data_IF_051766722102
#
_entry.id   IF_051766722102
#
_cell.length_a   1.000
_cell.length_b   1.000
_cell.length_c   1.000
_cell.angle_alpha   90.00
_cell.angle_beta   90.00
_cell.angle_gamma   90.00
#
_symmetry.space_group_name_H-M   'P 1'
#
loop_
_entity.id
_entity.type
_entity.pdbx_description
1 polymer ?
#
# COMPACT_ATOMS: atom_id res chain seq x y z
N UNK A 1 -29.08 -26.60 20.47
CA UNK A 1 -29.26 -25.15 20.80
C UNK A 1 -29.15 -25.44 22.51
N UNK A 2 -27.86 -25.17 22.86
CA UNK A 2 -27.59 -25.27 24.24
C UNK A 2 -27.25 -23.67 24.29
N UNK A 3 -28.72 -23.07 24.86
CA UNK A 3 -28.49 -21.32 25.38
C UNK A 3 -27.69 -21.53 26.20
N UNK A 4 -25.99 -20.48 26.01
CA UNK A 4 -25.27 -20.38 26.94
C UNK A 4 -25.95 -19.06 28.07
N UNK A 5 -25.61 -19.40 29.24
CA UNK A 5 -26.44 -18.79 29.86
C UNK A 5 -25.66 -17.51 30.16
N UNK A 6 -25.89 -15.93 29.63
CA UNK A 6 -25.94 -14.57 29.77
C UNK A 6 -25.20 -14.53 31.05
N UNK A 7 -24.82 -14.82 32.07
CA UNK A 7 -24.11 -13.89 33.03
C UNK A 7 -23.41 -13.02 32.74
N UNK A 8 -23.29 -11.47 32.78
CA UNK A 8 -22.18 -10.90 32.31
C UNK A 8 -21.10 -11.03 32.97
N UNK A 9 -20.08 -11.76 31.92
CA UNK A 9 -18.93 -12.37 32.06
C UNK A 9 -18.18 -11.45 31.78
N UNK A 10 -17.45 -10.32 32.32
CA UNK A 10 -16.78 -9.14 32.18
C UNK A 10 -15.80 -9.46 30.47
N UNK A 11 -15.61 -8.52 29.74
CA UNK A 11 -14.26 -9.21 28.78
C UNK A 11 -13.12 -9.27 29.28
N UNK A 12 -12.82 -10.31 29.44
CA UNK A 12 -11.21 -10.82 29.75
C UNK A 12 -10.63 -11.31 28.68
N UNK A 13 -9.41 -11.05 28.06
CA UNK A 13 -8.52 -10.65 26.75
C UNK A 13 -8.00 -12.59 27.05
N UNK A 14 -7.41 -13.46 28.30
CA UNK A 14 -7.34 -14.20 28.10
C UNK A 14 -8.16 -15.47 28.01
N UNK A 15 -8.88 -14.95 27.38
CA UNK A 15 -10.12 -16.50 26.95
C UNK A 15 -10.26 -16.15 25.73
N UNK A 16 -10.01 -15.33 24.96
CA UNK A 16 -9.66 -14.56 23.35
C UNK A 16 -9.38 -15.64 22.55
N UNK A 17 -9.72 -16.88 21.93
CA UNK A 17 -8.97 -17.41 21.07
C UNK A 17 -7.76 -17.51 20.29
N UNK A 18 -7.86 -16.06 19.85
CA UNK A 18 -6.63 -16.00 19.58
C UNK A 18 -5.37 -15.79 20.45
N UNK A 19 -5.35 -15.75 21.58
CA UNK A 19 -4.79 -16.12 22.78
C UNK A 19 -4.34 -17.39 23.31
N UNK A 20 -4.96 -18.00 23.21
CA UNK A 20 -4.95 -19.76 23.20
C UNK A 20 -3.49 -20.01 23.49
N UNK A 21 -2.56 -19.98 22.32
CA UNK A 21 -1.29 -20.34 22.28
C UNK A 21 -0.16 -19.09 22.69
N UNK A 22 -0.40 -18.21 22.79
CA UNK A 22 -0.19 -17.33 23.24
C UNK A 22 0.40 -17.09 24.80
N UNK A 23 -0.73 -17.36 25.56
CA UNK A 23 -1.05 -17.79 26.82
C UNK A 23 -0.32 -19.07 27.46
N UNK A 24 0.09 -19.82 26.28
CA UNK A 24 1.12 -20.91 26.91
C UNK A 24 2.52 -20.62 26.43
N UNK A 25 2.79 -19.83 25.70
CA UNK A 25 3.92 -19.26 25.21
C UNK A 25 4.54 -18.20 26.27
N UNK A 26 3.77 -17.36 26.77
CA UNK A 26 4.13 -16.33 27.24
C UNK A 26 2.75 -16.13 28.22
N UNK A 27 2.59 -16.25 29.15
CA UNK A 27 1.88 -15.45 30.34
C UNK A 27 1.84 -14.06 30.62
N UNK A 28 0.25 -13.52 31.05
CA UNK A 28 0.47 -12.10 31.17
C UNK A 28 1.18 -11.24 31.91
N UNK A 29 1.63 -12.06 33.62
CA UNK A 29 2.23 -11.35 34.04
C UNK A 29 3.80 -11.73 34.27
N UNK A 30 4.04 -12.84 33.49
CA UNK A 30 5.20 -12.64 32.81
C UNK A 30 6.06 -11.67 31.65
N UNK A 31 4.86 -11.32 30.61
CA UNK A 31 5.06 -9.87 30.23
C UNK A 31 5.27 -8.66 30.87
N UNK A 32 4.44 -8.74 31.93
CA UNK A 32 4.46 -7.54 32.74
C UNK A 32 5.71 -7.00 33.98
N UNK A 33 5.95 -8.26 34.04
CA UNK A 33 7.17 -8.34 34.86
C UNK A 33 8.50 -8.02 34.16
N UNK A 34 8.66 -8.05 33.05
CA UNK A 34 9.79 -7.97 32.04
C UNK A 34 9.84 -6.62 31.86
N UNK A 35 8.25 -5.98 31.35
CA UNK A 35 8.05 -4.49 31.15
C UNK A 35 8.76 -3.70 32.63
N UNK A 36 7.98 -4.53 33.67
CA UNK A 36 8.29 -3.60 34.85
C UNK A 36 9.66 -3.33 35.42
N UNK A 37 10.92 -4.51 34.80
CA UNK A 37 11.91 -4.77 35.34
C UNK A 37 12.29 -3.74 34.16
N UNK A 38 12.24 -3.31 33.05
CA UNK A 38 13.52 -2.44 31.78
C UNK A 38 12.68 -1.05 31.63
N UNK A 39 11.44 -1.34 32.01
CA UNK A 39 10.82 0.41 30.88
C UNK A 39 11.28 1.37 32.02
N UNK A 40 11.81 1.12 33.70
CA UNK A 40 11.93 2.57 34.29
C UNK A 40 13.32 2.32 34.95
N UNK A 41 14.10 1.46 34.26
CA UNK A 41 15.82 1.19 34.68
C UNK A 41 16.59 1.97 33.58
N UNK A 42 17.42 2.69 33.98
CA UNK A 42 18.59 3.60 33.38
C UNK A 42 19.77 2.96 33.04
N UNK A 43 19.90 1.57 33.61
CA UNK A 43 21.09 0.70 33.74
C UNK A 43 20.64 -0.50 33.34
N UNK A 44 21.87 -0.84 32.33
CA UNK A 44 21.52 -2.75 31.93
C UNK A 44 21.61 -3.59 32.81
N UNK A 45 22.18 -3.35 33.77
CA UNK A 45 22.44 -4.45 35.23
C UNK A 45 21.19 -4.64 35.98
N UNK A 46 20.53 -3.42 36.25
CA UNK A 46 19.12 -3.39 36.83
C UNK A 46 17.86 -4.37 36.11
N UNK A 47 18.19 -4.71 34.93
CA UNK A 47 17.07 -5.41 33.57
C UNK A 47 17.45 -6.46 33.60
N UNK A 48 18.77 -7.26 33.97
CA UNK A 48 19.60 -8.08 33.58
C UNK A 48 18.77 -9.62 33.92
N UNK A 49 17.82 -9.15 35.36
CA UNK A 49 17.57 -10.73 36.17
C UNK A 49 16.35 -10.47 35.47
N UNK A 50 15.66 -9.50 35.30
CA UNK A 50 13.78 -9.47 34.65
C UNK A 50 14.24 -10.00 33.02
N UNK A 51 15.31 -9.92 32.26
CA UNK A 51 15.02 -10.38 30.88
C UNK A 51 15.87 -11.99 31.12
N UNK A 52 16.77 -12.09 32.12
CA UNK A 52 17.29 -13.69 32.40
C UNK A 52 15.70 -14.23 32.68
N UNK A 53 15.41 -13.71 33.36
CA UNK A 53 13.54 -14.57 33.76
C UNK A 53 13.19 -15.70 32.48
N UNK A 54 12.47 -13.69 31.94
CA UNK A 54 11.83 -14.26 30.81
C UNK A 54 12.39 -14.83 29.75
N UNK A 55 13.48 -15.14 29.63
CA UNK A 55 14.08 -15.73 28.42
C UNK A 55 14.27 -17.26 28.63
N UNK A 56 13.96 -17.45 30.19
CA UNK A 56 14.22 -18.81 30.31
C UNK A 56 13.19 -19.79 30.47
N UNK A 57 11.81 -18.74 31.09
CA UNK A 57 10.15 -19.46 30.67
C UNK A 57 9.87 -19.33 29.22
N UNK A 58 10.37 -18.11 28.61
CA UNK A 58 9.80 -18.69 27.04
C UNK A 58 10.50 -19.43 26.22
N UNK A 59 12.30 -19.99 26.21
CA UNK A 59 12.32 -21.20 25.93
C UNK A 59 11.46 -22.14 26.45
N UNK A 60 11.26 -22.64 27.62
CA UNK A 60 10.99 -23.67 28.11
C UNK A 60 9.49 -24.11 27.76
N UNK A 61 8.60 -22.80 27.72
CA UNK A 61 7.00 -22.82 27.17
C UNK A 61 7.38 -22.84 25.35
N UNK A 62 8.06 -22.22 24.93
CA UNK A 62 8.52 -22.84 23.10
C UNK A 62 8.54 -23.74 23.78
N UNK A 63 9.63 -24.64 23.88
CA UNK A 63 9.99 -26.04 23.56
C UNK A 63 8.51 -27.19 24.08
N UNK A 64 7.64 -26.77 25.02
CA UNK A 64 6.57 -27.29 25.76
C UNK A 64 5.41 -27.18 24.16
N UNK A 65 5.46 -25.90 23.79
CA UNK A 65 4.45 -25.40 22.96
C UNK A 65 4.81 -26.09 21.63
N UNK A 66 5.41 -26.29 21.46
CA UNK A 66 6.21 -26.84 19.59
C UNK A 66 5.87 -28.12 19.64
N UNK A 67 5.17 -29.15 20.04
CA UNK A 67 4.98 -30.50 19.84
C UNK A 67 3.38 -30.30 19.74
N UNK A 68 2.65 -28.89 20.10
CA UNK A 68 1.57 -28.79 19.36
C UNK A 68 0.92 -27.93 18.21
N UNK A 69 2.71 -27.42 17.41
CA UNK A 69 2.36 -26.92 16.17
C UNK A 69 2.80 -27.45 15.09
N UNK A 70 2.50 -29.21 15.22
CA UNK A 70 2.76 -30.68 14.17
C UNK A 70 1.30 -29.94 12.85
N UNK A 71 1.63 -30.44 11.97
CA UNK A 71 0.82 -30.70 10.81
C UNK A 71 -0.21 -29.94 10.28
N UNK A 72 -0.64 -28.52 11.17
CA UNK A 72 -1.28 -28.02 10.39
C UNK A 72 -0.86 -26.37 11.66
N UNK A 73 -0.92 -26.58 12.56
CA UNK A 73 -0.39 -25.73 13.16
C UNK A 73 0.59 -24.66 13.45
N UNK A 74 1.80 -25.28 12.82
CA UNK A 74 3.08 -24.53 12.42
C UNK A 74 2.75 -22.85 12.04
N UNK A 75 2.43 -22.27 11.31
CA UNK A 75 2.14 -21.22 10.77
C UNK A 75 1.82 -20.41 11.93
N UNK A 76 0.78 -20.86 12.67
CA UNK A 76 -0.13 -20.42 13.91
C UNK A 76 1.09 -20.12 14.89
N UNK A 77 1.93 -20.74 15.10
CA UNK A 77 2.78 -20.90 16.31
C UNK A 77 4.41 -20.11 15.78
N UNK A 78 4.11 -19.88 14.41
CA UNK A 78 5.08 -19.01 14.18
C UNK A 78 4.91 -17.56 14.19
N UNK A 79 3.88 -16.90 13.98
CA UNK A 79 2.94 -16.04 13.89
C UNK A 79 3.18 -15.27 15.31
N UNK A 80 2.77 -16.49 15.94
CA UNK A 80 2.61 -15.97 17.55
C UNK A 80 3.70 -15.64 18.31
N UNK A 81 4.88 -16.49 18.09
CA UNK A 81 6.50 -16.55 18.54
C UNK A 81 6.87 -15.26 17.71
N UNK A 82 6.66 -14.56 16.61
CA UNK A 82 6.88 -13.78 16.13
C UNK A 82 6.42 -12.79 16.49
N UNK A 83 5.58 -12.51 17.11
CA UNK A 83 4.67 -11.08 17.65
C UNK A 83 5.35 -10.95 19.14
N UNK A 84 5.50 -12.35 19.79
CA UNK A 84 6.33 -12.15 20.78
C UNK A 84 7.73 -11.60 21.02
N UNK A 85 8.46 -11.69 20.06
CA UNK A 85 9.59 -11.53 20.05
C UNK A 85 9.46 -9.82 19.42
N UNK A 86 8.90 -9.30 18.14
CA UNK A 86 8.73 -8.16 18.16
C UNK A 86 7.86 -7.15 18.97
N UNK A 87 7.36 -7.99 19.91
CA UNK A 87 6.55 -7.10 21.55
C UNK A 87 8.07 -6.76 22.40
N UNK A 88 8.68 -7.72 22.71
CA UNK A 88 10.05 -7.49 23.52
C UNK A 88 10.80 -6.83 22.92
N UNK A 89 10.82 -6.92 21.59
CA UNK A 89 11.89 -5.64 20.72
C UNK A 89 11.08 -4.27 20.91
N UNK A 90 9.92 -3.93 21.14
CA UNK A 90 9.45 -2.62 21.34
C UNK A 90 9.41 -2.41 22.48
N UNK A 91 9.25 -3.18 23.88
CA UNK A 91 9.42 -3.19 25.10
C UNK A 91 11.16 -2.54 25.17
N UNK A 92 11.98 -3.21 24.66
CA UNK A 92 13.04 -2.79 24.95
C UNK A 92 13.86 -1.57 24.25
N UNK A 93 12.66 -1.15 22.95
CA UNK A 93 13.46 0.14 22.20
C UNK A 93 12.51 1.32 22.98
N UNK A 94 11.06 1.10 23.97
CA UNK A 94 10.06 1.97 24.39
C UNK A 94 11.21 2.13 26.06
N UNK A 95 12.35 1.46 26.56
CA UNK A 95 13.01 1.66 27.77
C UNK A 95 13.56 2.80 28.18
N UNK A 96 13.85 3.23 29.20
CA UNK A 96 15.21 4.34 29.46
C UNK A 96 16.45 4.33 29.43
N UNK A 97 16.91 3.19 29.15
CA UNK A 97 18.11 2.35 28.68
C UNK A 97 18.75 3.73 27.78
N UNK A 98 20.29 3.33 27.89
CA UNK A 98 21.11 4.29 26.59
C UNK A 98 20.99 3.33 25.43
N UNK A 99 21.15 4.07 24.38
CA UNK A 99 20.92 3.30 22.79
C UNK A 99 21.53 1.81 22.97
N UNK A 100 23.39 2.41 23.68
CA UNK A 100 24.41 0.64 23.61
C UNK A 100 23.29 -0.24 24.19
N UNK A 101 22.63 -0.44 25.11
CA UNK A 101 22.03 -0.86 26.08
C UNK A 101 20.64 -1.28 25.80
N UNK A 102 19.90 -0.55 24.81
CA UNK A 102 19.09 -0.88 23.95
C UNK A 102 19.16 -2.02 23.22
N UNK A 103 20.65 -1.83 22.13
CA UNK A 103 21.29 -2.73 21.40
C UNK A 103 21.69 -3.95 21.84
N UNK A 104 22.38 -4.10 23.19
CA UNK A 104 22.78 -4.74 23.81
C UNK A 104 21.67 -6.07 23.77
N UNK A 105 20.47 -5.64 24.65
CA UNK A 105 19.49 -6.56 24.53
C UNK A 105 18.86 -7.20 23.74
N UNK A 106 18.59 -6.14 22.28
CA UNK A 106 17.50 -6.45 21.27
C UNK A 106 18.88 -7.84 20.35
N UNK A 107 20.14 -7.44 20.07
CA UNK A 107 21.03 -8.08 20.16
C UNK A 107 21.49 -9.62 20.40
N UNK A 108 20.48 -9.77 22.05
CA UNK A 108 20.56 -10.95 22.94
C UNK A 108 19.18 -11.54 22.52
N UNK A 109 18.28 -10.59 22.48
CA UNK A 109 16.96 -11.48 21.82
C UNK A 109 17.64 -12.28 20.45
N UNK A 110 17.91 -11.35 19.41
CA UNK A 110 17.76 -12.35 17.93
C UNK A 110 18.89 -13.44 18.79
N UNK A 111 20.13 -13.13 19.00
CA UNK A 111 21.16 -14.09 19.17
C UNK A 111 21.13 -15.71 20.06
N UNK A 112 19.95 -15.18 21.06
CA UNK A 112 20.00 -16.25 22.16
C UNK A 112 18.50 -16.83 22.15
N UNK A 113 17.49 -15.87 22.41
CA UNK A 113 16.12 -16.52 22.51
C UNK A 113 15.71 -16.46 20.82
N UNK A 114 15.72 -15.60 20.08
CA UNK A 114 15.27 -15.96 18.09
C UNK A 114 15.71 -17.42 17.88
N UNK A 115 17.33 -17.45 18.10
CA UNK A 115 18.53 -18.51 17.09
C UNK A 115 17.64 -20.02 18.13
N UNK A 116 17.56 -20.23 19.57
CA UNK A 116 16.97 -20.86 19.88
C UNK A 116 15.71 -21.74 19.75
N UNK A 117 14.67 -20.86 19.66
CA UNK A 117 13.63 -20.98 19.29
C UNK A 117 13.63 -21.56 17.47
N UNK A 118 14.33 -20.88 16.29
CA UNK A 118 14.61 -21.53 15.46
C UNK A 118 15.17 -23.15 15.10
N UNK A 119 15.92 -23.01 15.99
CA UNK A 119 16.86 -24.19 16.02
C UNK A 119 15.99 -25.54 16.70
N UNK A 120 15.74 -25.51 17.49
CA UNK A 120 14.71 -26.21 18.30
C UNK A 120 13.14 -26.36 17.77
N UNK A 121 12.75 -25.65 16.38
CA UNK A 121 11.47 -25.71 16.11
C UNK A 121 11.28 -26.90 15.15
N UNK A 122 10.24 -27.67 15.39
CA UNK A 122 9.47 -28.36 14.56
C UNK A 122 8.71 -28.19 12.91
N UNK A 123 8.59 -26.47 13.00
CA UNK A 123 7.76 -26.11 11.86
C UNK A 123 8.58 -24.63 11.59
N UNK A 124 8.91 -24.47 10.22
CA UNK A 124 9.61 -23.54 9.38
C UNK A 124 9.14 -22.23 10.04
N UNK A 125 9.51 -21.48 10.42
CA UNK A 125 9.50 -20.06 10.52
C UNK A 125 10.56 -19.02 10.57
N UNK A 126 10.42 -18.38 9.30
CA UNK A 126 10.97 -16.84 8.95
C UNK A 126 10.75 -16.27 9.32
N UNK A 127 11.71 -15.04 9.54
CA UNK A 127 11.37 -13.85 10.27
C UNK A 127 12.58 -12.76 10.29
N UNK A 128 12.47 -12.10 8.96
CA UNK A 128 13.31 -10.82 8.39
C UNK A 128 13.17 -9.72 9.43
N UNK A 129 14.27 -9.00 10.16
CA UNK A 129 14.72 -8.15 10.82
C UNK A 129 14.25 -6.85 10.76
N UNK A 130 14.18 -6.06 9.65
CA UNK A 130 14.05 -5.52 9.13
C UNK A 130 12.30 -4.39 9.18
N UNK A 131 11.99 -3.32 9.68
CA UNK A 131 10.76 -2.76 10.03
C UNK A 131 9.75 -3.01 8.93
N UNK A 132 9.86 -3.39 7.72
CA UNK A 132 8.71 -3.29 6.57
C UNK A 132 8.24 -5.27 7.08
N UNK A 133 9.06 -6.02 6.59
CA UNK A 133 8.44 -7.43 7.39
C UNK A 133 8.36 -7.47 8.81
N UNK A 134 8.46 -6.63 9.88
CA UNK A 134 8.40 -6.43 11.47
C UNK A 134 6.73 -5.93 10.63
N UNK A 135 6.27 -4.98 9.90
CA UNK A 135 5.18 -4.38 10.02
C UNK A 135 4.10 -5.03 9.32
N UNK A 136 4.05 -5.69 8.07
CA UNK A 136 3.90 -7.00 7.48
C UNK A 136 3.28 -8.27 8.54
N UNK A 137 4.32 -8.25 9.44
CA UNK A 137 4.10 -9.80 10.08
C UNK A 137 2.72 -9.05 11.57
N UNK A 138 2.96 -8.18 11.90
CA UNK A 138 1.51 -7.29 12.74
C UNK A 138 0.64 -7.05 11.26
N UNK A 139 0.44 -6.91 10.58
CA UNK A 139 -1.12 -6.74 10.18
C UNK A 139 -1.33 -8.02 10.04
N UNK A 140 -0.48 -9.38 9.17
CA UNK A 140 -0.86 -11.06 9.21
C UNK A 140 -1.07 -11.46 10.50
N UNK A 141 -0.38 -11.20 11.83
CA UNK A 141 -1.22 -11.76 13.28
C UNK A 141 -2.55 -10.91 13.57
N UNK A 142 -2.20 -9.13 13.32
CA UNK A 142 -3.88 -8.74 13.61
C UNK A 142 -4.77 -9.42 13.14
N UNK A 143 -4.96 -9.34 11.47
CA UNK A 143 -6.05 -10.26 10.36
C UNK A 143 -6.53 -11.70 10.90
N UNK A 144 -5.74 -12.60 11.51
CA UNK A 144 -5.62 -13.94 11.97
C UNK A 144 -6.44 -13.43 13.53
N UNK A 145 -5.92 -12.77 14.09
CA UNK A 145 -6.65 -12.66 15.53
C UNK A 145 -8.12 -11.91 15.72
N UNK A 146 -7.98 -11.00 14.71
CA UNK A 146 -9.09 -10.32 14.41
C UNK A 146 -10.79 -11.68 14.00
N UNK A 147 -9.87 -12.88 13.02
CA UNK A 147 -10.56 -13.82 12.45
C UNK A 147 -11.31 -14.48 13.34
N UNK A 148 -10.37 -15.05 14.79
CA UNK A 148 -10.02 -15.92 15.77
C UNK A 148 -10.83 -15.44 16.48
N UNK A 149 -10.95 -14.22 16.85
CA UNK A 149 -12.16 -13.71 18.00
C UNK A 149 -13.21 -12.83 17.61
N UNK A 150 -13.98 -13.29 16.50
CA UNK A 150 -14.99 -12.61 15.51
C UNK A 150 -16.39 -12.49 16.64
N UNK A 151 -16.37 -14.04 17.40
CA UNK A 151 -17.53 -13.94 18.15
C UNK A 151 -17.40 -13.45 19.45
N UNK A 152 -16.28 -12.80 19.77
CA UNK A 152 -15.74 -11.96 21.19
C UNK A 152 -15.84 -10.74 20.45
N UNK A 153 -15.85 -10.07 19.37
CA UNK A 153 -15.86 -8.84 19.32
C UNK A 153 -16.71 -7.74 19.21
N UNK A 154 -18.01 -8.79 18.93
CA UNK A 154 -19.35 -8.48 18.11
C UNK A 154 -20.04 -7.60 20.05
N UNK A 155 -19.98 -8.78 21.40
CA UNK A 155 -20.44 -8.49 22.35
C UNK A 155 -19.49 -7.01 23.13
N UNK A 156 -18.69 -7.19 22.52
CA UNK A 156 -17.16 -6.52 24.26
C UNK A 156 -16.62 -5.50 22.94
N UNK A 157 -17.02 -4.88 21.39
CA UNK A 157 -16.51 -4.20 20.65
C UNK A 157 -15.11 -2.90 21.14
N UNK A 158 -15.82 -2.26 21.92
CA UNK A 158 -15.00 -1.07 23.07
C UNK A 158 -13.99 -1.81 24.22
N UNK A 159 -14.26 -2.97 24.70
CA UNK A 159 -13.25 -3.40 24.87
C UNK A 159 -11.96 -3.59 24.68
N UNK A 160 -12.19 -4.25 23.11
CA UNK A 160 -11.58 -5.53 22.17
C UNK A 160 -10.59 -4.08 21.93
N UNK A 161 -11.74 -3.01 21.35
CA UNK A 161 -10.48 -1.88 20.87
C UNK A 161 -9.33 -1.12 21.24
N UNK A 162 -9.82 -1.49 22.78
CA UNK A 162 -8.76 -1.02 24.21
C UNK A 162 -8.03 -2.02 24.05
N UNK A 163 -7.94 -3.42 24.03
CA UNK A 163 -7.20 -4.22 24.14
C UNK A 163 -6.25 -4.09 23.27
N UNK A 164 -6.95 -4.07 21.73
CA UNK A 164 -5.76 -3.95 20.77
C UNK A 164 -4.92 -2.63 20.87
N UNK A 165 -5.54 -1.59 21.12
CA UNK A 165 -4.52 -0.54 21.43
C UNK A 165 -3.46 -0.93 22.66
N UNK A 166 -3.37 -1.44 23.39
CA UNK A 166 -2.40 -1.90 24.47
C UNK A 166 -1.52 -3.44 24.03
N UNK A 167 -2.65 -4.07 22.58
CA UNK A 167 -1.41 -5.08 22.41
C UNK A 167 -0.71 -4.48 21.28
N UNK A 168 -0.68 -3.09 20.29
CA UNK A 168 -0.01 -3.17 19.43
C UNK A 168 1.19 -1.97 19.94
N UNK A 169 0.57 -1.15 21.05
CA UNK A 169 1.03 0.31 21.26
C UNK A 169 3.06 0.19 21.13
N UNK A 170 3.23 -0.97 21.61
CA UNK A 170 4.79 -0.81 22.00
C UNK A 170 5.33 -1.45 20.52
N UNK A 171 5.15 -1.81 19.72
CA UNK A 171 5.55 -2.16 18.25
C UNK A 171 5.27 -1.08 17.52
N UNK A 172 4.35 0.01 17.23
CA UNK A 172 4.00 0.79 16.57
C UNK A 172 4.62 1.87 17.22
N UNK A 173 4.95 2.24 18.40
CA UNK A 173 5.82 2.86 18.73
C UNK A 173 7.27 2.92 17.96
N UNK A 174 7.89 2.10 17.81
CA UNK A 174 9.23 1.37 17.33
C UNK A 174 9.48 1.78 15.76
N UNK A 175 8.16 1.30 14.66
CA UNK A 175 8.01 0.84 13.70
C UNK A 175 7.18 2.02 12.52
N UNK A 176 6.42 2.92 13.07
CA UNK A 176 6.00 4.22 12.70
C UNK A 176 6.48 5.49 13.45
N UNK A 177 7.51 5.87 13.00
CA UNK A 177 8.31 6.38 13.63
C UNK A 177 7.61 7.95 13.48
N UNK A 178 6.90 8.49 12.39
CA UNK A 178 6.06 9.67 12.21
C UNK A 178 4.51 9.10 12.42
N UNK A 179 4.21 9.06 13.65
CA UNK A 179 2.26 8.98 14.15
C UNK A 179 1.97 9.26 12.44
N UNK A 180 1.10 8.17 12.08
CA UNK A 180 -0.18 8.53 10.61
C UNK A 180 0.48 8.48 9.71
N UNK A 181 2.07 8.73 9.41
CA UNK A 181 2.09 8.81 7.68
C UNK A 181 2.53 7.46 7.38
N UNK A 182 1.92 6.26 7.65
CA UNK A 182 2.17 5.13 7.28
C UNK A 182 0.54 4.62 7.14
N UNK A 183 0.52 3.71 5.42
CA UNK A 183 -0.50 3.21 4.83
C UNK A 183 0.17 1.80 4.78
N UNK A 184 -1.12 1.04 4.86
CA UNK A 184 -1.10 -0.02 4.11
C UNK A 184 -2.04 -0.76 3.22
N UNK A 185 -1.53 -0.94 2.51
CA UNK A 185 -2.35 -1.46 0.94
C UNK A 185 -2.47 -2.58 1.25
N UNK A 186 -3.43 -3.85 1.90
CA UNK A 186 -3.74 -5.32 1.63
C UNK A 186 -4.73 -6.05 0.09
N UNK A 187 -4.22 -6.71 -0.65
CA UNK A 187 -4.74 -6.90 -2.33
C UNK A 187 -4.41 -8.18 -2.58
N UNK A 188 -5.40 -9.31 -2.47
CA UNK A 188 -5.28 -10.35 -3.26
C UNK A 188 -6.79 -10.59 -3.75
N UNK A 189 -6.76 -11.81 -4.36
CA UNK A 189 -8.22 -12.11 -5.00
C UNK A 189 -9.79 -11.86 -4.10
N UNK A 190 -9.29 -11.65 -3.12
CA UNK A 190 -10.36 -11.56 -2.02
C UNK A 190 -10.66 -10.75 -1.31
N UNK A 191 -9.48 -9.95 -0.74
CA UNK A 191 -9.50 -8.88 -0.09
C UNK A 191 -8.87 -7.27 -0.80
N UNK A 192 -9.14 -6.42 -0.49
CA UNK A 192 -8.73 -5.07 -0.96
C UNK A 192 -9.35 -4.24 0.15
N UNK A 193 -8.15 -3.77 1.35
CA UNK A 193 -7.89 -3.30 2.11
C UNK A 193 -6.86 -1.63 1.73
N UNK A 194 -7.20 -0.72 2.07
CA UNK A 194 -6.27 0.51 2.06
C UNK A 194 -6.61 1.47 3.76
N UNK A 195 -5.71 1.32 4.59
CA UNK A 195 -5.85 2.04 5.26
C UNK A 195 -4.61 2.64 6.42
N UNK A 196 -4.53 3.73 7.18
CA UNK A 196 -3.54 3.96 8.44
C UNK A 196 -2.97 3.24 8.71
N UNK A 197 -1.94 2.42 9.10
CA UNK A 197 -1.10 1.79 9.53
C UNK A 197 -1.77 1.27 11.32
N UNK A 198 -1.90 2.69 11.38
CA UNK A 198 -1.97 2.56 13.61
C UNK A 198 -3.49 2.25 13.56
N UNK A 199 -3.96 3.26 12.67
CA UNK A 199 -5.65 3.08 12.37
C UNK A 199 -6.01 1.46 12.07
N UNK A 200 -5.56 0.60 11.12
CA UNK A 200 -5.46 -0.76 10.73
C UNK A 200 -5.53 -1.65 12.42
N UNK A 201 -4.65 -1.03 12.57
CA UNK A 201 -4.07 -2.44 13.87
C UNK A 201 -4.98 -2.14 15.28
N UNK A 202 -5.59 -0.85 15.29
CA UNK A 202 -6.11 0.09 16.24
C UNK A 202 -8.40 -0.78 16.25
N UNK A 203 -7.75 -1.04 15.25
CA UNK A 203 -9.33 -1.56 14.75
C UNK A 203 -10.07 -2.44 15.08
N UNK A 204 -11.23 -3.40 14.89
CA UNK A 204 -12.03 -4.60 14.70
C UNK A 204 -12.62 -4.66 14.01
N UNK A 205 -12.60 -3.69 12.95
CA UNK A 205 -13.42 -3.52 11.39
C UNK A 205 -13.10 -4.59 10.41
N UNK A 206 -11.64 -5.24 10.33
CA UNK A 206 -11.00 -5.98 9.59
C UNK A 206 -11.56 -7.39 9.70
N UNK A 207 -12.72 -7.42 9.86
CA UNK A 207 -13.15 -9.31 9.85
C UNK A 207 -13.57 -9.29 8.56
N UNK A 208 -12.47 -10.26 7.94
CA UNK A 208 -12.64 -11.17 6.59
C UNK A 208 -13.62 -12.70 6.58
N UNK A 209 -14.23 -13.09 5.91
CA UNK A 209 -14.54 -14.31 5.73
C UNK A 209 -13.85 -15.19 4.43
N UNK A 210 -12.49 -14.43 4.38
CA UNK A 210 -11.92 -15.30 3.24
C UNK A 210 -10.70 -16.39 4.26
N UNK A 211 -10.26 -16.92 3.07
CA UNK A 211 -9.08 -17.68 3.87
C UNK A 211 -7.92 -17.32 3.92
N UNK A 212 -7.58 -16.74 5.59
CA UNK A 212 -6.37 -15.77 5.99
C UNK A 212 -4.80 -16.69 5.29
N UNK A 213 -4.99 -17.93 5.28
CA UNK A 213 -3.88 -18.76 4.78
C UNK A 213 -3.44 -18.50 3.69
N UNK A 214 -3.99 -18.18 2.25
CA UNK A 214 -3.50 -17.45 1.18
C UNK A 214 -3.14 -16.08 0.98
N UNK A 215 -3.08 -15.25 2.52
CA UNK A 215 -2.29 -14.22 2.10
C UNK A 215 -1.12 -14.22 2.20
N UNK A 216 -0.28 -13.99 1.51
CA UNK A 216 1.52 -13.55 1.66
C UNK A 216 1.98 -11.99 1.88
N UNK A 217 3.11 -11.99 2.47
CA UNK A 217 3.65 -10.73 2.02
C UNK A 217 3.80 -9.88 1.30
N UNK A 218 3.57 -10.67 0.11
CA UNK A 218 3.74 -10.20 -1.07
C UNK A 218 2.30 -9.35 -1.20
N UNK A 219 1.40 -9.51 -1.23
CA UNK A 219 0.11 -9.27 -0.98
C UNK A 219 -0.44 -8.06 0.12
N UNK A 220 0.78 -7.50 0.65
CA UNK A 220 0.73 -6.51 1.58
C UNK A 220 1.82 -5.09 0.90
N UNK A 221 1.45 -4.22 0.85
CA UNK A 221 2.21 -3.14 0.80
C UNK A 221 2.01 -2.15 2.07
N UNK A 222 3.22 -1.47 1.81
CA UNK A 222 3.25 -0.17 3.04
C UNK A 222 3.73 0.71 2.34
N UNK A 223 3.56 1.76 2.37
CA UNK A 223 4.07 3.38 1.50
C UNK A 223 3.66 4.34 2.99
N UNK A 224 4.37 5.70 2.57
CA UNK A 224 3.97 6.93 3.16
C UNK A 224 3.39 7.57 2.15
N UNK A 225 3.60 7.29 1.23
CA UNK A 225 2.70 8.16 0.00
C UNK A 225 1.43 7.46 -0.79
N UNK A 226 0.53 7.99 -0.86
CA UNK A 226 -0.81 7.24 -1.31
C UNK A 226 -0.43 6.84 -2.70
N UNK A 227 -0.26 7.94 -3.43
CA UNK A 227 0.29 7.74 -5.04
C UNK A 227 1.00 6.69 -5.17
N UNK A 228 1.69 5.55 -4.41
CA UNK A 228 1.90 4.38 -4.72
C UNK A 228 1.31 3.04 -5.04
N UNK A 229 0.04 3.53 -4.21
CA UNK A 229 -0.78 2.32 -3.98
C UNK A 229 -1.88 2.47 -5.42
N UNK A 230 -1.82 3.65 -5.52
CA UNK A 230 -2.97 4.19 -6.73
C UNK A 230 -1.95 3.41 -8.39
N UNK A 231 -0.96 3.55 -8.20
CA UNK A 231 -0.03 2.87 -9.05
C UNK A 231 -0.10 1.42 -9.38
N UNK A 232 -0.10 0.71 -8.30
CA UNK A 232 -0.19 -0.76 -8.17
C UNK A 232 -1.57 -1.63 -7.64
N UNK A 233 -2.91 -0.52 -7.47
CA UNK A 233 -3.88 -1.48 -7.36
C UNK A 233 -4.24 -2.14 -8.89
N UNK A 234 -4.77 -3.37 -8.58
CA UNK A 234 -5.13 -4.16 -9.70
C UNK A 234 -6.73 -4.23 -9.96
N UNK A 235 -6.86 -3.88 -11.02
CA UNK A 235 -8.24 -3.99 -11.77
C UNK A 235 -8.62 -5.54 -12.39
N UNK A 236 -7.65 -6.28 -12.30
CA UNK A 236 -7.66 -8.02 -13.07
C UNK A 236 -7.42 -8.70 -11.80
N UNK A 237 -7.07 -8.69 -10.29
CA UNK A 237 -7.16 -9.57 -9.78
C UNK A 237 -8.19 -9.78 -8.82
N UNK A 238 -9.31 -8.73 -9.11
CA UNK A 238 -10.93 -9.36 -8.73
C UNK A 238 -11.44 -10.44 -9.58
N UNK A 239 -11.53 -11.79 -9.47
CA UNK A 239 -12.26 -13.01 -10.13
C UNK A 239 -14.03 -12.74 -10.04
N UNK A 240 -14.03 -12.45 -10.94
CA UNK A 240 -16.05 -12.17 -11.12
C UNK A 240 -16.66 -13.67 -10.99
N UNK A 241 -16.02 -14.61 -9.96
CA UNK A 241 -16.53 -15.76 -10.12
C UNK A 241 -15.90 -16.09 -8.59
N UNK A 242 -16.03 -15.25 -7.70
CA UNK A 242 -15.75 -15.44 -6.10
C UNK A 242 -17.13 -15.17 -5.91
N UNK A 243 -17.92 -16.43 -5.40
CA UNK A 243 -18.91 -16.21 -4.94
C UNK A 243 -18.77 -16.50 -3.11
N UNK A 244 -18.69 -15.61 -2.51
CA UNK A 244 -18.65 -15.04 -1.05
C UNK A 244 -17.63 -14.96 -0.27
N UNK A 245 -17.93 -13.81 0.47
CA UNK A 245 -16.93 -13.70 1.63
C UNK A 245 -15.66 -12.08 1.27
N UNK A 246 -16.05 -11.59 0.53
CA UNK A 246 -14.86 -10.14 -0.57
C UNK A 246 -14.99 -9.34 0.77
N UNK A 247 -13.90 -8.53 1.08
CA UNK A 247 -13.64 -7.78 2.18
C UNK A 247 -12.88 -6.85 1.56
N UNK A 248 -13.45 -5.82 1.01
CA UNK A 248 -13.32 -4.66 0.59
C UNK A 248 -13.60 -3.27 1.67
N UNK A 249 -12.75 -2.82 1.90
CA UNK A 249 -13.14 -1.26 2.65
C UNK A 249 -13.20 0.30 1.48
N UNK A 250 -13.83 0.95 2.23
CA UNK A 250 -14.03 1.87 1.11
C UNK A 250 -13.17 2.42 0.51
N UNK A 251 -11.89 2.83 1.10
CA UNK A 251 -10.88 3.46 0.12
C UNK A 251 -10.50 2.99 -0.71
N UNK A 252 -10.33 1.83 -0.71
CA UNK A 252 -9.77 0.62 -1.67
C UNK A 252 -10.97 0.81 -2.96
N UNK A 253 -12.10 0.79 -2.51
CA UNK A 253 -13.17 0.75 -3.47
C UNK A 253 -13.13 1.60 -4.56
N UNK A 254 -12.61 3.48 -3.80
CA UNK A 254 -13.34 4.63 -4.12
C UNK A 254 -11.75 4.48 -4.82
N UNK A 255 -10.63 4.23 -4.69
CA UNK A 255 -9.44 4.17 -5.25
C UNK A 255 -9.31 3.20 -6.58
N UNK A 256 -10.44 1.96 -6.78
CA UNK A 256 -10.05 1.29 -7.82
C UNK A 256 -11.26 2.31 -8.32
N UNK A 257 -12.23 2.61 -8.40
CA UNK A 257 -12.99 3.28 -9.22
C UNK A 257 -12.65 4.80 -9.93
N UNK A 258 -11.88 5.68 -9.21
CA UNK A 258 -10.53 6.74 -9.49
C UNK A 258 -9.69 6.01 -10.66
N UNK A 259 -9.22 4.73 -10.81
CA UNK A 259 -8.30 3.78 -11.67
C UNK A 259 -9.00 3.62 -12.76
N UNK A 260 -10.02 3.14 -12.45
CA UNK A 260 -10.84 2.74 -13.71
C UNK A 260 -11.55 4.11 -14.69
N UNK A 261 -11.98 5.06 -14.12
CA UNK A 261 -12.34 5.83 -14.21
C UNK A 261 -11.60 6.81 -15.37
N UNK A 262 -9.97 7.10 -14.80
CA UNK A 262 -8.93 7.39 -15.59
C UNK A 262 -8.63 6.53 -16.41
N UNK A 263 -8.61 5.51 -16.58
CA UNK A 263 -8.20 4.25 -17.49
C UNK A 263 -9.79 4.78 -18.72
N UNK A 264 -11.04 4.74 -18.36
CA UNK A 264 -11.43 5.35 -19.72
C UNK A 264 -11.69 6.25 -20.04
N UNK A 265 -11.09 7.48 -19.16
CA UNK A 265 -11.13 8.89 -19.92
C UNK A 265 -9.87 8.82 -20.98
N UNK A 266 -8.59 8.04 -20.77
CA UNK A 266 -7.56 7.72 -21.63
C UNK A 266 -8.03 7.03 -22.83
N UNK A 267 -8.59 6.22 -22.71
CA UNK A 267 -9.25 5.48 -23.98
C UNK A 267 -10.08 6.24 -25.07
N UNK A 268 -10.95 7.29 -24.57
CA UNK A 268 -11.75 8.19 -24.73
C UNK A 268 -11.18 8.86 -25.56
N UNK A 269 -10.37 9.49 -25.32
CA UNK A 269 -9.07 10.45 -25.70
C UNK A 269 -8.45 10.04 -26.47
N UNK A 270 -7.97 8.60 -26.36
CA UNK A 270 -7.47 8.20 -27.54
C UNK A 270 -8.42 8.00 -28.62
N UNK A 271 -9.44 7.75 -28.67
CA UNK A 271 -10.06 7.06 -29.62
C UNK A 271 -10.63 8.37 -30.16
N UNK A 272 -10.80 9.41 -29.68
CA UNK A 272 -11.27 10.64 -29.96
C UNK A 272 -9.93 11.48 -31.09
N UNK A 273 -8.76 11.26 -30.32
CA UNK A 273 -7.78 11.01 -31.39
C UNK A 273 -7.57 10.62 -32.35
N UNK A 274 -7.46 9.59 -32.75
CA UNK A 274 -7.51 8.23 -33.73
C UNK A 274 -8.51 8.88 -34.96
N UNK A 275 -9.19 9.21 -34.39
CA UNK A 275 -11.18 9.97 -34.95
C UNK A 275 -10.98 11.02 -35.96
N UNK A 276 -9.88 12.20 -35.03
CA UNK A 276 -9.39 13.15 -35.91
C UNK A 276 -8.46 12.77 -36.82
N UNK A 277 -7.29 11.98 -35.91
CA UNK A 277 -6.74 12.11 -37.01
C UNK A 277 -6.53 11.17 -38.51
N UNK A 278 -7.46 10.10 -38.53
CA UNK A 278 -7.96 9.70 -39.48
C UNK A 278 -8.68 10.02 -40.25
N UNK A 279 -9.62 11.41 -39.61
CA UNK A 279 -10.47 12.19 -40.28
C UNK A 279 -9.19 13.09 -41.47
N UNK A 280 -8.68 13.64 -40.34
CA UNK A 280 -7.23 14.83 -41.01
C UNK A 280 -6.62 13.65 -42.16
N UNK A 281 -6.50 12.87 -42.11
CA UNK A 281 -5.67 11.88 -43.29
C UNK A 281 -6.93 11.84 -44.71
N UNK A 282 -8.14 11.70 -44.24
CA UNK A 282 -8.64 11.69 -45.29
C UNK A 282 -9.04 12.87 -45.95
N UNK A 283 -9.22 13.82 -45.45
CA UNK A 283 -9.12 15.53 -45.85
C UNK A 283 -7.64 15.47 -46.57
N UNK A 284 -6.24 15.37 -46.38
CA UNK A 284 -5.41 15.20 -47.25
C UNK A 284 -5.35 14.72 -47.93
N UNK A 285 -5.95 12.88 -48.49
CA UNK A 285 -5.93 12.43 -49.56
C UNK A 285 -7.04 13.05 -50.32
N UNK A 286 -8.18 13.66 -50.19
CA UNK A 286 -9.04 14.07 -50.50
C UNK A 286 -8.18 15.64 -51.79
N UNK A 287 -7.61 16.35 -50.77
CA UNK A 287 -6.91 17.55 -50.97
C UNK A 287 -5.89 17.11 -52.28
N UNK A 288 -4.97 16.01 -52.55
CA UNK A 288 -4.31 15.69 -53.02
C UNK A 288 -4.61 14.95 -54.25
N UNK A 289 -5.03 14.30 -54.23
CA UNK A 289 -5.87 13.28 -54.89
C UNK A 289 -7.45 13.62 -55.43
N UNK A 290 -8.20 14.90 -55.36
CA UNK A 290 -9.28 15.09 -55.88
C UNK A 290 -9.33 15.72 -56.94
N UNK A 291 -10.29 16.02 -57.53
CA UNK A 291 -10.37 16.90 -58.17
C UNK A 291 -10.03 18.70 -57.56
N UNK A 292 -10.96 18.26 -56.40
CA UNK A 292 -10.75 19.64 -55.02
C UNK A 292 -10.19 20.33 -54.91
N UNK A 293 -8.45 19.57 -55.08
CA UNK A 293 -7.39 20.34 -54.86
C UNK A 293 -6.89 21.28 -55.99
N UNK A 294 -7.14 20.58 -57.38
CA UNK A 294 -6.20 21.78 -58.33
C UNK A 294 -7.48 22.25 -58.40
N UNK A 295 -8.86 22.49 -58.20
CA UNK A 295 -9.85 24.01 -57.54
C UNK A 295 -9.68 24.56 -56.96
N UNK A 296 -9.27 24.36 -55.60
CA UNK A 296 -8.63 25.14 -55.08
C UNK A 296 -7.79 26.46 -55.14
N UNK A 297 -6.38 25.31 -55.62
CA UNK A 297 -5.02 25.74 -56.47
C UNK A 297 -5.86 26.71 -57.32
N UNK A 298 -6.69 26.38 -58.36
CA UNK A 298 -7.39 27.41 -59.44
C UNK A 298 -7.82 28.40 -58.54
N UNK A 299 -8.37 28.84 -57.84
CA UNK A 299 -9.16 29.59 -56.92
C UNK A 299 -8.61 30.50 -56.21
N UNK A 300 -7.28 30.19 -55.73
CA UNK A 300 -6.26 31.14 -55.08
C UNK A 300 -5.64 31.80 -56.15
N UNK A 301 -5.14 31.38 -57.51
CA UNK A 301 -4.27 31.86 -58.52
C UNK A 301 -5.33 32.99 -58.95
N UNK A 302 -6.52 32.81 -59.55
CA UNK A 302 -7.28 33.73 -59.60
C UNK A 302 -7.76 34.97 -59.06
N UNK A 303 -7.41 34.65 -57.13
CA UNK A 303 -7.36 36.09 -56.87
C UNK A 303 -6.15 36.78 -56.78
N UNK A 304 -5.16 36.01 -57.06
CA UNK A 304 -3.64 37.04 -56.87
C UNK A 304 -3.71 37.38 -58.06
N UNK A 305 -3.94 36.84 -59.54
CA UNK A 305 -4.20 37.23 -60.77
C UNK A 305 -4.89 39.25 -60.76
N UNK A 306 -5.85 38.50 -60.16
CA UNK A 306 -7.51 40.07 -59.67
C UNK A 306 -6.39 40.67 -58.97
N UNK A 307 -6.01 40.70 -58.18
CA UNK A 307 -4.87 41.60 -57.06
C UNK A 307 -3.71 41.89 -57.76
N UNK A 308 -3.07 41.55 -58.53
CA UNK A 308 -2.12 42.14 -59.88
C UNK A 308 -2.36 43.19 -60.66
N UNK A 309 -3.90 42.36 -61.39
CA UNK A 309 -4.17 43.33 -62.65
C UNK A 309 -5.00 44.60 -62.03
N UNK A 310 -5.96 44.82 -60.03
CA UNK A 310 -6.18 45.89 -60.07
C UNK A 310 -5.16 46.65 -59.60
N UNK A 311 -3.89 46.65 -59.54
CA UNK A 311 -2.78 47.48 -58.97
C UNK A 311 -1.81 47.72 -60.35
N UNK A 312 -1.92 47.02 -61.32
CA UNK A 312 -1.18 47.77 -62.55
C UNK A 312 -2.33 48.11 -63.17
N UNK A 313 -3.76 48.44 -63.33
CA UNK A 313 -5.00 49.36 -63.64
C UNK A 313 -4.61 50.55 -62.67
N UNK A 314 -4.58 50.66 -61.62
CA UNK A 314 -4.09 51.93 -60.71
C UNK A 314 -3.00 52.67 -61.33
N UNK A 315 -1.87 51.72 -61.96
CA UNK A 315 -0.87 52.54 -62.47
C UNK A 315 -1.10 52.43 -63.67
N UNK A 316 -1.76 52.39 -64.24
CA UNK A 316 -2.12 53.25 -65.94
C UNK A 316 -2.67 54.05 -66.29
N UNK A 317 -3.40 54.35 -64.62
CA UNK A 317 -4.35 55.53 -64.75
C UNK A 317 -3.55 56.71 -64.45
N UNK A 318 -2.20 56.60 -63.84
CA UNK A 318 -1.70 57.89 -63.40
C UNK A 318 -0.42 58.00 -64.40
N UNK A 319 -0.21 57.05 -65.39
CA UNK A 319 0.56 57.47 -66.38
C UNK A 319 0.32 58.59 -67.62
N UNK A 320 -0.81 58.88 -67.58
CA UNK A 320 -1.07 59.62 -68.91
C UNK A 320 -1.45 60.98 -68.30
N UNK A 321 -0.40 61.44 -67.03
CA UNK A 321 -0.17 63.10 -66.85
C UNK A 321 1.24 63.34 -67.19
N UNK A 322 1.86 63.42 -67.83
CA UNK A 322 3.13 63.84 -67.91
C UNK A 322 3.48 64.20 -69.09
N UNK A 323 3.14 65.11 -70.24
CA UNK A 323 4.21 65.65 -71.20
C UNK A 323 5.78 65.70 -71.08
N UNK A 324 7.00 65.67 -71.31
CA UNK A 324 7.97 65.96 -71.27
C UNK A 324 9.45 65.39 -71.52
N UNK A 325 9.86 65.20 -72.50
CA UNK A 325 11.36 64.92 -73.19
C UNK A 325 11.76 62.98 -73.39
N UNK A 326 11.84 63.10 -74.22
CA UNK A 326 12.82 62.14 -75.04
C UNK A 326 14.17 61.89 -74.36
N UNK A 327 14.96 60.49 -73.81
CA UNK A 327 15.90 60.29 -73.57
C UNK A 327 16.12 58.39 -74.34
N UNK A 328 16.69 58.48 -75.26
CA UNK A 328 17.50 57.11 -75.87
C UNK A 328 18.34 56.55 -74.86
N UNK A 329 18.57 55.16 -75.04
CA UNK A 329 20.01 54.38 -74.51
C UNK A 329 21.26 54.25 -73.53
N UNK A 330 21.04 53.03 -72.86
CA UNK A 330 22.04 51.45 -74.01
C UNK A 330 21.71 51.02 -73.17
N UNK A 331 21.23 49.70 -73.91
CA UNK A 331 21.34 47.80 -73.61
C UNK A 331 22.96 48.07 -73.27
N UNK A 332 23.01 47.13 -72.04
CA UNK A 332 24.36 46.48 -72.16
C UNK A 332 24.08 44.91 -71.72
N UNK A 333 24.11 44.05 -73.16
CA UNK A 333 24.27 42.60 -72.73
C UNK A 333 25.63 42.23 -72.19
N UNK A 334 26.21 41.47 -70.88
CA UNK A 334 27.27 41.03 -71.32
C UNK A 334 27.44 39.46 -70.95
N UNK A 335 28.20 38.81 -71.93
CA UNK A 335 28.58 37.09 -72.05
C UNK A 335 28.67 36.38 -70.74
#
# INVERSE_FOLDING_TARGET
>A
MVQLDQRSMGFNEEILPSNKYKNKLCKKDEIQALKDGTLYVSDYDDCKDAVNTFYSNFKTNHDNLKTNCNNENGPKCCRDVNYYIDRVTGIFKSSLLSDSDKKRLITRLENELERHIRDNSIYTCERPTDLDSTRKRCILQHLHDLKEDEDFILPYAEHYSNYLKGKWEKIINYTDIKPNSLFVKIENNSMGIVENYRYFLDSSDYICGNNLDELSDDDIKISTDMNDFLTSISLDKISLNVEKNLCFNKRYVDMLKHKASNLQRINNDLSIGIALLGFFLILIFLYEFSPLGSLLRRCTKKKIEVYENANDEMQELNDNSQNGIPYINYHSVSH
#
